data_IF_412375464133
#
_entry.id   IF_412375464133
#
_cell.length_a   1.000
_cell.length_b   1.000
_cell.length_c   1.000
_cell.angle_alpha   90.00
_cell.angle_beta   90.00
_cell.angle_gamma   90.00
#
_symmetry.space_group_name_H-M   'P 1'
#
loop_
_entity.id
_entity.type
_entity.pdbx_description
1 polymer ?
#
# COMPACT_ATOMS: atom_id res chain seq x y z
N UNK A 1 -35.71 -18.37 31.32
CA UNK A 1 -34.93 -19.35 30.82
C UNK A 1 -33.45 -18.16 29.86
N UNK A 2 -32.49 -18.02 30.62
CA UNK A 2 -30.92 -17.56 30.10
C UNK A 2 -30.46 -18.45 28.81
N UNK A 3 -30.79 -18.23 27.60
CA UNK A 3 -30.03 -18.90 26.38
C UNK A 3 -29.07 -19.89 26.78
N UNK A 4 -28.99 -21.05 26.45
CA UNK A 4 -27.87 -21.40 26.94
C UNK A 4 -26.69 -21.33 25.90
N UNK A 5 -26.01 -20.26 26.20
CA UNK A 5 -24.75 -19.99 24.62
C UNK A 5 -23.69 -21.42 24.37
N UNK A 6 -24.33 -21.98 23.20
CA UNK A 6 -23.64 -22.78 22.53
C UNK A 6 -22.14 -23.38 22.47
N UNK A 7 -21.43 -24.17 23.31
CA UNK A 7 -20.20 -24.53 23.39
C UNK A 7 -19.43 -25.44 22.34
N UNK A 8 -18.25 -25.09 21.79
CA UNK A 8 -17.84 -26.50 21.18
C UNK A 8 -16.14 -26.11 21.38
N UNK A 9 -16.02 -27.44 20.86
CA UNK A 9 -14.70 -27.92 20.78
C UNK A 9 -13.50 -27.93 20.09
N UNK A 10 -12.49 -27.02 19.84
CA UNK A 10 -11.97 -26.86 18.92
C UNK A 10 -10.44 -27.42 19.25
N UNK A 11 -9.21 -27.29 18.07
CA UNK A 11 -7.97 -27.93 18.37
C UNK A 11 -7.15 -27.38 18.19
N UNK A 12 -6.30 -26.18 18.88
CA UNK A 12 -5.19 -25.44 18.26
C UNK A 12 -4.03 -25.98 18.58
N UNK A 13 -2.97 -26.21 17.75
CA UNK A 13 -1.73 -26.67 18.32
C UNK A 13 -1.45 -27.78 18.93
N UNK A 14 -2.17 -28.99 18.72
CA UNK A 14 -2.36 -29.79 19.55
C UNK A 14 -3.20 -30.10 20.94
N UNK A 15 -3.63 -28.60 21.76
CA UNK A 15 -4.46 -28.59 22.57
C UNK A 15 -5.80 -28.52 22.59
N UNK A 16 -6.47 -28.75 22.65
CA UNK A 16 -8.35 -28.97 23.18
C UNK A 16 -8.89 -28.07 24.21
N UNK A 17 -9.47 -26.91 23.70
CA UNK A 17 -10.22 -25.82 24.13
C UNK A 17 -11.62 -25.95 23.80
N UNK A 18 -12.19 -25.65 24.93
CA UNK A 18 -14.08 -25.36 24.79
C UNK A 18 -14.18 -24.04 25.05
N UNK A 19 -14.62 -23.40 23.92
CA UNK A 19 -15.15 -22.28 23.50
C UNK A 19 -16.62 -21.73 22.90
N UNK A 20 -17.01 -20.95 23.00
CA UNK A 20 -18.45 -20.59 22.64
C UNK A 20 -18.67 -21.18 20.96
N UNK A 21 -19.74 -21.12 20.47
CA UNK A 21 -19.57 -20.91 18.85
C UNK A 21 -19.13 -20.67 17.54
N UNK A 22 -19.52 -18.91 18.15
CA UNK A 22 -18.67 -17.76 17.80
C UNK A 22 -17.53 -17.81 17.60
N UNK A 23 -16.39 -18.08 18.74
CA UNK A 23 -15.15 -18.19 19.19
C UNK A 23 -14.12 -19.54 18.32
N UNK A 24 -15.46 -20.71 18.18
CA UNK A 24 -14.61 -21.86 17.20
C UNK A 24 -15.07 -21.49 15.88
N UNK A 25 -15.83 -20.70 15.43
CA UNK A 25 -15.72 -20.32 14.05
C UNK A 25 -14.76 -19.23 13.75
N UNK A 26 -14.90 -18.00 14.62
CA UNK A 26 -13.67 -17.24 14.60
C UNK A 26 -12.26 -18.23 14.30
N UNK A 27 -11.84 -18.64 15.32
CA UNK A 27 -10.42 -19.43 15.08
C UNK A 27 -10.41 -20.24 13.83
N UNK A 28 -11.44 -21.12 13.77
CA UNK A 28 -11.80 -22.43 12.32
C UNK A 28 -10.82 -21.38 11.38
N UNK A 29 -11.82 -19.91 10.75
CA UNK A 29 -11.78 -18.69 9.89
C UNK A 29 -10.46 -18.30 9.88
N UNK A 30 -9.49 -18.21 11.29
CA UNK A 30 -8.40 -17.57 11.47
C UNK A 30 -7.51 -18.56 10.66
N UNK A 31 -7.33 -19.65 11.41
CA UNK A 31 -6.57 -21.10 11.32
C UNK A 31 -6.62 -21.29 9.43
N UNK A 32 -7.72 -21.01 8.74
CA UNK A 32 -7.39 -21.07 7.22
C UNK A 32 -7.23 -20.18 6.53
N UNK A 33 -7.62 -19.39 7.11
CA UNK A 33 -7.34 -17.62 6.92
C UNK A 33 -5.34 -17.55 6.34
N UNK A 34 -4.66 -18.15 7.44
CA UNK A 34 -3.40 -17.96 7.87
C UNK A 34 -2.51 -18.96 6.88
N UNK A 35 -2.93 -19.93 6.99
CA UNK A 35 -2.75 -20.91 5.95
C UNK A 35 -2.63 -20.96 4.51
N UNK A 36 -3.99 -20.06 4.18
CA UNK A 36 -4.08 -19.37 3.12
C UNK A 36 -3.07 -18.90 2.23
N UNK A 37 -2.99 -17.61 3.53
CA UNK A 37 -2.01 -16.52 3.83
C UNK A 37 -0.70 -16.79 3.35
N UNK A 38 -0.37 -18.10 3.61
CA UNK A 38 0.68 -18.67 3.68
C UNK A 38 1.27 -19.26 2.30
N UNK A 39 0.24 -20.11 1.53
CA UNK A 39 0.39 -20.59 0.23
C UNK A 39 0.19 -19.36 -0.72
N UNK A 40 -0.46 -18.49 -0.75
CA UNK A 40 0.21 -17.73 -1.31
C UNK A 40 1.22 -16.58 -1.61
N UNK A 41 1.59 -16.29 -0.10
CA UNK A 41 3.17 -15.91 0.01
C UNK A 41 4.01 -16.70 -0.95
N UNK A 42 4.17 -17.72 -0.41
CA UNK A 42 4.79 -18.99 -0.93
C UNK A 42 4.77 -18.85 -2.75
N UNK A 43 3.67 -18.54 -3.50
CA UNK A 43 3.24 -18.81 -4.52
C UNK A 43 3.15 -17.30 -5.02
N UNK A 44 3.42 -15.93 -4.43
CA UNK A 44 3.58 -14.63 -4.71
C UNK A 44 5.44 -15.26 -4.90
N UNK A 45 6.18 -14.93 -4.12
CA UNK A 45 7.24 -15.26 -4.10
C UNK A 45 8.03 -16.12 -5.18
N UNK A 46 7.41 -17.36 -5.80
CA UNK A 46 8.18 -18.21 -6.94
C UNK A 46 7.57 -17.36 -8.59
N UNK A 47 6.59 -16.90 -8.08
CA UNK A 47 6.14 -15.51 -9.52
C UNK A 47 7.24 -14.56 -9.80
N UNK A 48 7.02 -14.40 -8.27
CA UNK A 48 8.47 -12.97 -8.53
C UNK A 48 9.68 -13.39 -8.87
N UNK A 49 10.12 -14.30 -8.27
CA UNK A 49 11.53 -14.84 -9.07
C UNK A 49 11.50 -15.13 -10.65
N UNK A 50 10.09 -15.62 -11.10
CA UNK A 50 9.85 -15.93 -12.81
C UNK A 50 9.97 -14.74 -13.29
N UNK A 51 8.95 -13.66 -12.61
CA UNK A 51 9.45 -12.18 -13.27
C UNK A 51 10.97 -11.24 -13.65
N UNK A 52 11.23 -11.56 -12.23
CA UNK A 52 12.55 -11.11 -12.23
C UNK A 52 13.42 -11.75 -13.12
N UNK A 53 13.36 -12.91 -13.22
CA UNK A 53 14.17 -13.92 -14.52
C UNK A 53 13.53 -13.06 -15.79
N UNK A 54 12.36 -13.21 -16.14
CA UNK A 54 11.87 -12.63 -17.48
C UNK A 54 12.18 -10.94 -17.65
N UNK A 55 12.10 -10.36 -16.97
CA UNK A 55 13.02 -8.78 -16.76
C UNK A 55 14.54 -8.58 -17.14
N UNK A 56 15.15 -9.87 -16.75
CA UNK A 56 16.60 -9.72 -16.94
C UNK A 56 16.61 -9.95 -18.40
N UNK A 57 16.35 -11.02 -19.04
CA UNK A 57 15.96 -11.25 -20.47
C UNK A 57 15.55 -10.02 -21.16
N UNK A 58 14.13 -9.53 -20.75
CA UNK A 58 14.14 -8.59 -21.24
C UNK A 58 14.93 -7.48 -21.45
N UNK A 59 15.87 -6.58 -20.32
CA UNK A 59 16.58 -6.04 -20.17
C UNK A 59 18.05 -6.16 -21.12
N UNK A 60 18.86 -7.58 -21.33
CA UNK A 60 19.46 -7.88 -21.85
C UNK A 60 19.68 -7.72 -23.44
N UNK A 61 18.02 -7.75 -23.85
CA UNK A 61 17.24 -7.49 -25.05
C UNK A 61 17.38 -6.21 -25.29
N UNK A 62 17.31 -5.15 -24.68
CA UNK A 62 16.43 -4.05 -24.16
C UNK A 62 17.89 -2.93 -25.41
N UNK A 63 17.60 -2.47 -26.47
CA UNK A 63 18.81 -1.75 -27.30
C UNK A 63 17.73 -0.27 -27.74
N UNK A 64 17.68 0.11 -26.21
CA UNK A 64 17.33 1.86 -25.92
C UNK A 64 16.33 1.69 -26.07
N UNK A 65 15.47 0.62 -26.44
CA UNK A 65 13.54 1.22 -26.62
C UNK A 65 13.26 0.97 -25.13
N UNK A 66 12.32 1.27 -24.69
CA UNK A 66 11.15 1.45 -23.10
C UNK A 66 10.40 0.59 -23.36
N UNK A 67 10.07 -0.54 -24.43
CA UNK A 67 8.87 -1.57 -24.24
C UNK A 67 9.96 -2.87 -25.14
N UNK A 68 9.90 -4.09 -24.21
CA UNK A 68 10.67 -4.99 -24.88
C UNK A 68 9.19 -5.99 -25.10
N UNK A 69 9.37 -6.73 -26.19
CA UNK A 69 8.59 -7.64 -26.22
C UNK A 69 8.79 -9.45 -26.41
N UNK A 70 8.77 -10.53 -25.68
CA UNK A 70 9.22 -11.27 -25.17
C UNK A 70 7.63 -12.37 -26.24
N UNK A 71 7.92 -12.63 -27.04
CA UNK A 71 7.20 -13.88 -28.11
C UNK A 71 7.49 -15.28 -27.33
N UNK A 72 6.86 -16.14 -26.99
CA UNK A 72 6.66 -17.17 -27.01
C UNK A 72 5.53 -18.59 -27.68
N UNK A 73 5.83 -19.80 -27.80
CA UNK A 73 4.80 -20.34 -28.90
C UNK A 73 3.27 -20.24 -28.02
N UNK A 74 3.27 -20.50 -26.70
CA UNK A 74 1.78 -20.03 -26.32
C UNK A 74 1.38 -18.58 -25.77
N UNK A 75 2.43 -18.00 -25.37
CA UNK A 75 2.02 -16.68 -24.23
C UNK A 75 3.32 -15.69 -25.23
N UNK A 76 2.97 -14.55 -24.63
CA UNK A 76 3.33 -13.40 -24.94
C UNK A 76 3.76 -12.51 -23.70
N UNK A 77 5.42 -12.03 -23.13
CA UNK A 77 5.26 -10.78 -22.03
C UNK A 77 5.57 -9.40 -22.62
N UNK A 78 4.96 -8.50 -22.31
CA UNK A 78 5.42 -7.30 -22.49
C UNK A 78 5.75 -6.76 -21.28
N UNK A 79 6.99 -6.14 -21.65
CA UNK A 79 7.81 -5.56 -20.44
C UNK A 79 8.41 -4.19 -20.55
N UNK A 80 7.54 -2.99 -20.03
CA UNK A 80 7.95 -1.53 -20.12
C UNK A 80 8.94 -0.79 -19.21
N UNK A 81 10.36 -0.44 -19.21
CA UNK A 81 10.98 -0.51 -18.59
C UNK A 81 10.32 1.63 -17.75
N UNK A 82 9.77 1.95 -17.24
CA UNK A 82 9.64 3.42 -17.37
C UNK A 82 11.07 3.76 -16.23
N UNK A 83 11.14 5.29 -17.22
CA UNK A 83 12.00 5.83 -17.13
C UNK A 83 10.70 7.19 -16.05
N UNK A 84 11.83 7.77 -15.43
CA UNK A 84 11.60 8.56 -14.48
C UNK A 84 12.78 9.54 -14.44
N UNK A 85 12.83 10.57 -14.62
CA UNK A 85 14.01 11.82 -14.75
C UNK A 85 13.37 12.65 -13.22
N UNK A 86 14.22 12.31 -12.94
CA UNK A 86 14.61 13.27 -11.82
C UNK A 86 15.45 14.49 -11.82
N UNK A 87 14.69 15.95 -11.80
CA UNK A 87 15.52 17.21 -12.10
C UNK A 87 16.01 17.63 -10.69
N UNK A 88 17.19 18.05 -10.59
CA UNK A 88 17.79 18.72 -9.69
C UNK A 88 17.61 19.96 -9.63
N UNK A 89 17.95 20.64 -8.14
CA UNK A 89 17.66 21.81 -7.76
C UNK A 89 18.85 22.74 -9.04
N UNK A 90 19.87 22.36 -9.43
CA UNK A 90 20.96 23.23 -10.19
C UNK A 90 19.78 23.21 -11.38
N UNK A 91 19.05 22.96 -11.85
CA UNK A 91 18.60 22.62 -13.32
C UNK A 91 18.31 24.30 -13.72
N UNK A 92 18.48 25.30 -12.83
CA UNK A 92 18.40 26.85 -13.18
C UNK A 92 19.70 27.43 -13.68
N UNK A 93 20.71 26.83 -13.70
CA UNK A 93 22.14 26.71 -14.25
C UNK A 93 21.91 26.68 -15.94
N UNK A 94 21.33 25.57 -16.34
CA UNK A 94 21.01 25.64 -17.65
C UNK A 94 20.24 25.98 -18.26
N UNK A 95 19.39 27.16 -17.43
CA UNK A 95 17.90 28.15 -18.67
C UNK A 95 18.44 29.15 -19.43
N UNK A 96 19.41 29.80 -19.12
CA UNK A 96 20.45 29.93 -20.44
C UNK A 96 20.55 29.44 -21.44
N UNK A 97 21.57 28.61 -21.47
CA UNK A 97 21.93 27.38 -22.81
C UNK A 97 20.47 26.92 -23.55
N UNK A 98 19.55 26.78 -22.36
CA UNK A 98 18.62 25.71 -23.13
C UNK A 98 17.23 27.46 -23.81
N UNK A 99 17.69 28.15 -23.42
CA UNK A 99 16.60 29.62 -23.67
C UNK A 99 14.77 29.16 -23.29
N UNK A 100 14.25 29.26 -24.73
CA UNK A 100 12.73 29.37 -24.91
C UNK A 100 12.46 27.35 -24.68
N UNK A 101 13.47 26.64 -24.65
CA UNK A 101 13.20 25.34 -24.66
C UNK A 101 13.21 24.75 -23.34
N UNK A 102 13.53 25.24 -22.13
CA UNK A 102 13.79 25.15 -20.79
C UNK A 102 12.57 25.25 -20.40
N UNK A 103 11.36 25.92 -20.94
CA UNK A 103 9.97 26.21 -19.96
C UNK A 103 9.21 24.95 -20.96
N UNK A 104 9.37 24.61 -21.77
CA UNK A 104 8.71 23.45 -22.86
C UNK A 104 9.40 22.28 -21.77
N UNK A 105 10.49 21.99 -21.31
CA UNK A 105 10.59 20.74 -20.54
C UNK A 105 10.77 20.89 -19.59
N UNK A 106 10.50 21.96 -18.21
CA UNK A 106 10.41 21.76 -16.62
C UNK A 106 9.77 23.02 -16.59
N UNK A 107 8.61 22.18 -15.73
CA UNK A 107 7.58 23.27 -15.03
C UNK A 107 7.75 22.94 -13.43
N UNK A 108 7.86 24.51 -13.20
CA UNK A 108 7.70 24.57 -11.33
C UNK A 108 6.57 23.56 -10.86
N UNK A 109 6.78 22.92 -10.14
CA UNK A 109 5.85 22.08 -9.73
C UNK A 109 5.62 22.52 -8.44
N UNK A 110 4.43 23.37 -7.60
CA UNK A 110 4.88 23.66 -6.22
C UNK A 110 3.69 23.30 -5.43
N UNK A 111 4.01 21.70 -4.66
CA UNK A 111 2.97 21.01 -3.94
C UNK A 111 3.03 20.75 -2.44
N UNK A 112 1.69 21.46 -1.91
CA UNK A 112 1.40 21.27 -0.23
C UNK A 112 1.56 19.88 -0.37
N UNK A 113 1.80 19.70 0.78
CA UNK A 113 1.71 18.13 1.47
C UNK A 113 1.34 18.50 2.98
N UNK A 114 0.37 17.75 3.86
CA UNK A 114 -0.72 18.02 5.09
C UNK A 114 1.28 17.64 6.17
N UNK A 115 0.85 18.02 7.32
CA UNK A 115 2.08 17.90 8.45
C UNK A 115 1.57 17.07 9.38
N UNK A 116 2.27 16.64 10.38
CA UNK A 116 1.14 15.85 11.51
C UNK A 116 0.94 16.86 12.66
N UNK A 117 0.88 18.14 12.50
CA UNK A 117 0.12 18.67 13.31
C UNK A 117 -1.50 19.22 12.43
N UNK A 118 -1.06 19.36 10.73
CA UNK A 118 -2.66 18.98 10.64
C UNK A 118 -3.56 18.06 11.02
N UNK A 119 -2.96 16.52 10.90
CA UNK A 119 -3.46 15.92 11.16
C UNK A 119 -4.45 15.33 12.97
N UNK A 120 -3.15 16.09 13.38
CA UNK A 120 -3.41 16.33 14.89
C UNK A 120 -4.59 17.29 15.13
N UNK A 121 -4.95 18.67 14.47
CA UNK A 121 -6.02 19.32 14.77
C UNK A 121 -6.76 19.36 14.36
N UNK A 122 -7.07 18.39 13.06
CA UNK A 122 -8.24 17.53 12.36
C UNK A 122 -8.93 16.38 13.55
N UNK A 123 -7.73 15.50 13.92
CA UNK A 123 -8.68 14.59 15.35
C UNK A 123 -8.73 15.07 16.35
N UNK A 124 -8.27 15.96 17.01
CA UNK A 124 -8.09 16.61 18.44
C UNK A 124 -9.34 18.36 18.42
N UNK A 125 -9.93 18.04 19.74
CA UNK A 125 -10.10 19.48 20.04
C UNK A 125 -9.53 21.09 20.29
N UNK A 126 -7.69 20.27 20.27
CA UNK A 126 -6.78 21.59 20.23
C UNK A 126 -7.10 22.45 19.15
N UNK A 127 -7.02 23.80 19.96
CA UNK A 127 -7.57 24.56 19.00
C UNK A 127 -6.18 25.52 17.97
N UNK A 128 -5.00 24.99 18.97
CA UNK A 128 -3.81 25.48 18.32
C UNK A 128 -3.61 27.45 18.58
N UNK A 129 -4.61 27.28 19.79
CA UNK A 129 -4.56 28.88 19.71
C UNK A 129 -5.81 29.94 18.51
N UNK A 130 -6.09 28.67 18.23
CA UNK A 130 -6.97 29.42 17.04
C UNK A 130 -8.57 29.52 17.89
N UNK A 131 -9.14 31.03 17.46
CA UNK A 131 -10.86 31.21 18.27
C UNK A 131 -11.69 30.67 18.30
N UNK A 132 -11.96 30.22 16.41
CA UNK A 132 -13.02 29.39 16.54
C UNK A 132 -12.61 27.99 15.50
N UNK A 133 -12.10 26.74 15.87
CA UNK A 133 -11.52 25.89 15.22
C UNK A 133 -12.22 24.79 14.53
N UNK A 134 -14.11 24.64 15.25
CA UNK A 134 -14.40 24.03 14.08
C UNK A 134 -15.08 24.53 12.62
N UNK A 135 -14.90 26.39 12.74
CA UNK A 135 -15.06 27.18 11.39
C UNK A 135 -13.78 26.95 10.82
N UNK A 136 -12.72 26.87 10.91
CA UNK A 136 -11.68 26.63 9.94
C UNK A 136 -11.38 25.10 9.78
N UNK A 137 -11.99 24.38 10.37
CA UNK A 137 -11.62 23.09 10.20
C UNK A 137 -12.57 22.53 8.99
N UNK A 138 -14.00 23.14 9.14
CA UNK A 138 -15.06 22.88 8.02
C UNK A 138 -14.79 23.94 6.68
N UNK A 139 -14.03 24.70 6.97
CA UNK A 139 -12.98 25.56 5.54
C UNK A 139 -12.37 25.00 5.22
N UNK A 140 -11.35 24.22 5.84
CA UNK A 140 -10.09 23.19 5.06
C UNK A 140 -10.79 21.92 4.48
N UNK A 141 -12.03 21.44 4.62
CA UNK A 141 -12.51 20.25 4.00
C UNK A 141 -13.13 20.79 2.73
N UNK A 142 -13.35 22.06 2.70
CA UNK A 142 -13.89 22.38 1.21
C UNK A 142 -12.96 22.35 0.29
N UNK A 143 -11.71 22.16 0.57
CA UNK A 143 -10.68 22.05 -0.35
C UNK A 143 -9.54 20.79 0.20
N UNK A 144 -10.61 19.69 0.71
CA UNK A 144 -9.44 18.60 0.67
C UNK A 144 -10.22 17.74 0.73
N UNK A 145 -10.62 16.55 -0.11
CA UNK A 145 -10.86 15.35 -0.24
C UNK A 145 -10.32 14.30 0.96
N UNK A 146 -11.56 14.07 2.31
CA UNK A 146 -11.15 12.97 3.19
C UNK A 146 -11.64 11.91 2.40
N UNK A 147 -10.93 11.03 2.14
CA UNK A 147 -11.23 9.60 1.49
C UNK A 147 -10.89 8.31 2.50
N UNK A 148 -11.84 7.91 2.75
CA UNK A 148 -11.96 6.61 3.89
C UNK A 148 -10.87 5.55 3.22
N UNK A 149 -10.19 5.11 3.41
CA UNK A 149 -9.30 4.46 2.63
C UNK A 149 -9.90 2.69 3.27
N UNK A 150 -9.98 1.79 2.47
CA UNK A 150 -10.20 0.46 2.83
C UNK A 150 -10.63 -0.07 3.94
N UNK A 151 -11.04 -0.55 5.35
CA UNK A 151 -10.21 -1.33 6.04
C UNK A 151 -9.48 -2.27 5.86
N UNK A 152 -8.54 -1.83 6.79
CA UNK A 152 -7.37 -2.58 7.26
C UNK A 152 -7.77 -3.70 7.50
N UNK A 153 -7.48 -4.58 7.55
CA UNK A 153 -7.59 -6.05 8.47
C UNK A 153 -6.21 -6.91 8.56
N UNK A 154 -5.63 -6.95 9.95
CA UNK A 154 -4.42 -7.14 9.83
C UNK A 154 -4.52 -8.67 10.83
N UNK A 155 -4.42 -9.86 10.27
CA UNK A 155 -3.96 -10.66 11.00
C UNK A 155 -2.55 -11.09 11.49
N UNK A 156 -2.45 -11.40 12.64
CA UNK A 156 -1.29 -11.97 13.10
C UNK A 156 -1.56 -12.81 13.64
N UNK A 157 -0.67 -13.88 13.95
CA UNK A 157 -0.18 -14.71 15.03
C UNK A 157 0.05 -14.05 16.75
N UNK A 158 -0.81 -14.61 17.67
CA UNK A 158 -0.52 -14.06 19.41
C UNK A 158 0.74 -14.85 19.04
N UNK A 159 1.78 -14.13 19.77
CA UNK A 159 2.95 -14.17 20.33
C UNK A 159 2.87 -14.07 22.07
N UNK A 160 2.55 -15.08 22.47
CA UNK A 160 2.91 -14.87 23.81
C UNK A 160 4.22 -14.19 24.10
N UNK A 161 4.16 -13.40 24.38
CA UNK A 161 5.27 -12.66 25.32
C UNK A 161 5.94 -12.97 26.03
N UNK A 162 7.31 -13.71 26.01
CA UNK A 162 8.68 -14.33 26.68
C UNK A 162 8.61 -12.80 27.91
#
# INVERSE_FOLDING_TARGET
MKGVKEVKRVQVRGKKHTVLAEDAEIEKLLQRGLSLKGKIKDLENELDVIQDRIIEIARNRREGTTTVMLDSITARAVITFRESYTVKHEIEEIKVPLGPLFERFFEKKVEYKSTTDFKKFMESDHALGIETPEKVKASILKYVSVKETKPYLKMEEKTDGK
#
